data_IF_817647060926
#
_entry.id   IF_817647060926
#
_cell.length_a   1.000
_cell.length_b   1.000
_cell.length_c   1.000
_cell.angle_alpha   90.00
_cell.angle_beta   90.00
_cell.angle_gamma   90.00
#
_symmetry.space_group_name_H-M   'P 1'
#
loop_
_entity.id
_entity.type
_entity.pdbx_description
1 polymer ?
#
# COMPACT_ATOMS: atom_id res chain seq x y z
N UNK A 1 -17.56 -1.62 -0.51
CA UNK A 1 -17.77 -0.86 0.52
C UNK A 1 -17.45 0.85 0.37
N UNK A 2 -17.60 1.71 0.38
CA UNK A 2 -17.55 2.89 0.01
C UNK A 2 -15.82 3.32 1.00
N UNK A 3 -14.73 3.99 0.19
CA UNK A 3 -13.89 4.43 1.10
C UNK A 3 -14.39 5.17 2.33
N UNK A 4 -14.05 5.22 3.43
CA UNK A 4 -13.76 6.05 4.65
C UNK A 4 -12.78 7.35 3.88
N UNK A 5 -13.10 8.21 4.91
CA UNK A 5 -12.50 9.30 4.70
C UNK A 5 -10.89 8.62 5.05
N UNK A 6 -10.58 8.16 6.09
CA UNK A 6 -9.18 7.68 6.59
C UNK A 6 -8.65 6.79 5.44
N UNK A 7 -9.37 6.42 4.43
CA UNK A 7 -8.95 5.48 3.43
C UNK A 7 -8.48 6.17 2.19
N UNK A 8 -9.10 7.40 1.98
CA UNK A 8 -8.72 8.51 0.79
C UNK A 8 -7.42 9.19 1.55
N UNK A 9 -7.46 9.14 3.16
CA UNK A 9 -6.31 10.16 3.30
C UNK A 9 -4.94 9.39 3.09
N UNK A 10 -4.98 7.93 3.21
CA UNK A 10 -4.12 6.99 3.01
C UNK A 10 -3.55 6.87 1.21
N UNK A 11 -4.68 7.12 0.82
CA UNK A 11 -4.04 6.92 -0.44
C UNK A 11 -3.56 8.86 -0.62
N UNK A 12 -4.02 9.37 -0.75
CA UNK A 12 -3.54 11.05 -0.75
C UNK A 12 -1.67 11.56 -0.30
N UNK A 13 -1.81 10.66 1.08
CA UNK A 13 -0.80 11.16 1.56
C UNK A 13 0.36 9.80 0.81
N UNK A 14 -0.13 8.74 0.14
CA UNK A 14 1.05 7.73 -0.38
C UNK A 14 1.30 8.44 -1.72
N UNK A 15 0.86 9.55 -2.49
CA UNK A 15 0.87 9.83 -3.61
C UNK A 15 1.72 11.38 -3.18
N UNK A 16 1.60 11.51 -2.28
CA UNK A 16 2.19 13.28 -1.76
C UNK A 16 3.83 12.57 -1.65
N UNK A 17 3.77 11.60 -0.89
CA UNK A 17 4.58 11.11 -0.21
C UNK A 17 6.12 10.03 -1.12
N UNK A 18 5.38 9.88 -2.39
CA UNK A 18 6.44 9.21 -3.75
C UNK A 18 7.34 9.86 -3.82
N UNK A 19 7.48 11.14 -3.73
CA UNK A 19 8.35 12.36 -3.94
C UNK A 19 9.89 12.19 -2.73
N UNK A 20 9.25 11.74 -1.64
CA UNK A 20 9.90 12.24 -0.37
C UNK A 20 10.69 10.60 0.59
N UNK A 21 11.09 9.90 0.05
CA UNK A 21 11.32 8.29 -0.19
C UNK A 21 11.70 8.23 1.57
N UNK A 22 12.46 9.34 2.13
CA UNK A 22 13.22 9.11 3.43
C UNK A 22 12.74 8.87 4.38
N UNK A 23 11.47 9.41 4.99
CA UNK A 23 10.78 8.98 6.35
C UNK A 23 10.19 8.98 6.29
N UNK A 24 8.99 8.16 5.39
CA UNK A 24 8.05 7.63 5.35
C UNK A 24 7.10 7.24 6.30
N UNK A 25 7.57 5.80 7.40
CA UNK A 25 7.15 5.43 8.47
C UNK A 25 7.32 6.22 9.63
N UNK A 26 7.81 7.11 9.63
CA UNK A 26 7.24 7.96 10.54
C UNK A 26 6.57 9.10 10.68
N UNK A 27 6.43 9.43 9.50
CA UNK A 27 5.36 10.63 9.05
C UNK A 27 3.75 9.35 8.88
N UNK A 28 3.95 8.46 8.55
CA UNK A 28 2.61 7.22 8.70
C UNK A 28 2.54 7.57 10.52
N UNK A 29 3.17 7.40 11.48
CA UNK A 29 3.14 7.48 12.76
C UNK A 29 2.65 8.81 13.14
N UNK A 30 3.13 10.19 12.46
CA UNK A 30 3.15 11.28 13.16
C UNK A 30 1.40 11.97 12.33
N UNK A 31 1.48 11.66 10.97
CA UNK A 31 0.20 12.42 10.40
C UNK A 31 -0.98 11.17 10.55
N UNK A 32 -0.83 9.83 10.23
CA UNK A 32 -1.95 8.64 10.13
C UNK A 32 -2.33 8.75 11.72
N UNK A 33 -1.30 8.67 12.27
CA UNK A 33 -1.64 8.26 14.41
C UNK A 33 -1.23 6.58 14.15
N UNK A 34 -0.87 6.07 12.50
CA UNK A 34 -1.08 4.31 12.80
C UNK A 34 0.30 4.15 12.42
N UNK A 35 0.58 2.71 13.30
CA UNK A 35 1.76 2.17 13.28
C UNK A 35 1.72 1.57 11.66
N UNK A 36 3.05 1.73 11.18
CA UNK A 36 3.78 1.40 9.52
C UNK A 36 2.63 0.04 9.15
N UNK A 37 3.21 -1.01 9.76
CA UNK A 37 2.60 -2.71 9.67
C UNK A 37 0.85 -2.35 9.56
N UNK A 38 0.47 -1.67 10.25
CA UNK A 38 -0.98 -1.43 9.92
C UNK A 38 -1.41 -0.56 8.76
N UNK A 39 -0.97 0.34 8.64
CA UNK A 39 -0.89 1.12 6.78
C UNK A 39 -0.69 0.21 5.77
N UNK A 40 0.33 -0.57 5.96
CA UNK A 40 0.63 -1.72 4.65
C UNK A 40 -0.49 -2.34 4.26
N UNK A 41 -0.92 -2.63 5.85
CA UNK A 41 -2.02 -4.03 5.60
C UNK A 41 -3.45 -3.10 4.96
N UNK A 42 -3.53 -2.13 5.43
CA UNK A 42 -5.15 -1.35 5.11
C UNK A 42 -4.98 -0.76 3.68
N UNK A 43 -3.68 -0.75 3.35
CA UNK A 43 -2.87 -0.08 1.79
C UNK A 43 -3.21 -1.49 0.81
N UNK A 44 -2.69 -2.34 1.58
CA UNK A 44 -3.07 -3.83 0.72
C UNK A 44 -4.48 -4.02 0.37
N UNK A 45 -5.32 -3.69 1.48
CA UNK A 45 -6.90 -4.35 1.40
C UNK A 45 -7.18 -3.13 0.21
N UNK A 46 -7.03 -1.76 0.23
CA UNK A 46 -7.38 -1.03 -0.36
C UNK A 46 -7.32 -1.12 -1.80
N UNK A 47 -5.74 -1.02 -2.15
CA UNK A 47 -5.96 -1.52 -3.66
C UNK A 47 -6.35 -2.58 -4.56
N UNK A 48 -7.01 -3.17 -3.37
CA UNK A 48 -7.85 -4.41 -3.95
C UNK A 48 -9.19 -3.87 -4.76
N UNK A 49 -9.70 -2.76 -3.71
CA UNK A 49 -11.25 -2.19 -4.47
C UNK A 49 -11.24 -1.42 -5.22
N UNK A 50 -12.58 -1.08 -6.24
CA UNK A 50 -13.08 -0.58 -7.48
C UNK A 50 -12.73 1.20 -6.75
N UNK A 51 -13.14 1.56 -5.69
CA UNK A 51 -13.13 2.46 -4.89
C UNK A 51 -11.91 3.35 -5.04
N UNK A 52 -10.77 2.48 -4.73
CA UNK A 52 -9.21 2.96 -4.55
C UNK A 52 -8.51 3.32 -5.96
N UNK A 53 -9.33 2.37 -6.97
CA UNK A 53 -9.14 2.76 -8.59
C UNK A 53 -9.61 4.14 -9.28
N UNK A 54 -11.30 4.31 -8.71
CA UNK A 54 -11.67 5.45 -9.05
C UNK A 54 -11.15 6.69 -8.47
N UNK A 55 -10.71 6.76 -7.67
CA UNK A 55 -9.57 8.25 -6.83
C UNK A 55 -8.53 8.24 -7.38
N UNK A 56 -7.66 7.12 -7.58
CA UNK A 56 -6.14 7.38 -8.29
C UNK A 56 -6.06 5.98 -9.12
N UNK A 57 -6.46 5.68 -10.06
CA UNK A 57 -6.18 4.28 -10.76
C UNK A 57 -4.71 4.36 -11.10
N UNK A 58 -3.96 5.22 -11.21
CA UNK A 58 -2.55 5.18 -11.54
C UNK A 58 -1.61 4.73 -10.28
N UNK A 59 -1.78 4.85 -8.99
CA UNK A 59 -1.38 5.04 -7.92
C UNK A 59 -1.32 3.38 -7.61
N UNK A 60 -2.80 3.49 -7.80
CA UNK A 60 -3.34 1.90 -7.43
C UNK A 60 -3.13 0.74 -8.06
N UNK A 61 -2.61 1.13 -9.47
CA UNK A 61 -2.07 -0.05 -10.03
C UNK A 61 -0.61 -0.24 -10.35
N UNK A 62 0.26 0.50 -9.57
CA UNK A 62 1.55 0.73 -9.46
C UNK A 62 1.76 -0.45 -8.01
N UNK A 63 0.77 0.16 -7.42
CA UNK A 63 1.09 -0.31 -5.51
C UNK A 63 0.67 -1.72 -5.64
N UNK A 64 -0.20 -2.09 -6.58
CA UNK A 64 -0.90 -3.50 -7.20
C UNK A 64 0.00 -4.32 -7.90
N UNK A 65 1.13 -3.98 -8.83
CA UNK A 65 2.07 -4.05 -9.61
C UNK A 65 3.49 -4.46 -8.33
N UNK A 66 3.81 -3.52 -7.18
CA UNK A 66 4.53 -3.91 -6.09
C UNK A 66 4.24 -5.25 -4.73
N UNK A 67 2.98 -5.15 -4.84
CA UNK A 67 2.39 -6.66 -4.06
C UNK A 67 2.94 -7.18 -4.58
N UNK A 68 2.64 -7.28 -6.37
CA UNK A 68 2.31 -8.66 -6.69
C UNK A 68 4.09 -9.10 -7.22
N UNK A 69 4.90 -8.14 -7.36
CA UNK A 69 6.09 -8.36 -6.84
C UNK A 69 6.65 -9.23 -6.08
N UNK A 70 6.15 -8.40 -4.46
CA UNK A 70 6.77 -8.94 -3.68
C UNK A 70 6.21 -10.64 -2.92
N UNK A 71 5.10 -10.80 -3.63
CA UNK A 71 3.99 -12.14 -3.27
C UNK A 71 5.20 -13.12 -4.32
N UNK A 72 5.00 -12.64 -5.71
CA UNK A 72 5.94 -13.78 -6.25
C UNK A 72 7.32 -13.98 -6.14
N UNK A 73 7.78 -12.95 -5.32
CA UNK A 73 9.20 -13.49 -4.72
C UNK A 73 9.56 -14.32 -3.59
N UNK A 74 8.22 -13.83 -2.61
CA UNK A 74 8.06 -14.68 -1.46
C UNK A 74 7.90 -16.34 -1.51
N UNK A 75 7.00 -16.45 -3.27
CA UNK A 75 6.13 -18.20 -3.63
C UNK A 75 7.79 -18.34 -4.49
N UNK A 76 8.41 -17.50 -4.94
CA UNK A 76 9.78 -18.21 -5.77
C UNK A 76 10.61 -18.86 -4.25
N UNK A 77 10.50 -18.07 -3.36
CA UNK A 77 11.91 -18.68 -2.13
C UNK A 77 10.64 -20.14 -1.36
N UNK A 78 9.26 -19.78 -1.28
CA UNK A 78 8.82 -21.21 -0.62
C UNK A 78 8.98 -22.67 -2.18
N UNK A 79 8.92 -22.16 -2.97
CA UNK A 79 9.07 -22.85 -3.93
C UNK A 79 10.28 -23.91 -4.21
N UNK A 80 11.47 -22.97 -4.19
CA UNK A 80 13.00 -23.37 -4.01
C UNK A 80 13.32 -24.11 -2.98
N UNK A 81 12.18 -24.45 -1.95
CA UNK A 81 12.85 -25.08 -0.62
C UNK A 81 12.76 -26.54 -0.96
N UNK A 82 14.37 -27.26 -1.30
CA UNK A 82 13.97 -28.66 -1.34
C UNK A 82 13.44 -29.26 -0.35
N UNK A 83 12.78 -30.06 -0.45
CA UNK A 83 12.47 -31.44 0.50
C UNK A 83 13.97 -32.19 0.43
#
# INVERSE_FOLDING_TARGET
MPLSDRDRAILDFEAEWRRHAGAKEEAIRADLGLSPARYYQLLGRLIETTDAQEHDPMLVKRLRRLRDERLRARLARAAGAPR
#
